data_IF_291299977495
#
_entry.id   IF_291299977495
#
_cell.length_a   1.000
_cell.length_b   1.000
_cell.length_c   1.000
_cell.angle_alpha   90.00
_cell.angle_beta   90.00
_cell.angle_gamma   90.00
#
_symmetry.space_group_name_H-M   'P 1'
#
loop_
_entity.id
_entity.type
_entity.pdbx_description
1 polymer ?
#
# COMPACT_ATOMS: atom_id res chain seq x y z
N UNK A 1 -3.74 22.06 -15.13
CA UNK A 1 -3.87 21.30 -14.07
C UNK A 1 -2.24 21.31 -13.68
N UNK A 2 -2.39 21.65 -12.10
CA UNK A 2 -1.09 21.55 -11.40
C UNK A 2 0.04 20.38 -12.03
N UNK A 3 -0.25 19.18 -12.03
CA UNK A 3 0.52 18.46 -11.94
C UNK A 3 0.92 17.39 -13.41
N UNK A 4 1.59 17.30 -13.93
CA UNK A 4 2.01 16.32 -15.16
C UNK A 4 3.11 15.17 -14.88
N UNK A 5 2.89 14.61 -16.15
CA UNK A 5 3.89 13.64 -16.56
C UNK A 5 5.30 14.85 -16.97
N UNK A 6 6.50 14.78 -15.79
CA UNK A 6 7.36 15.17 -16.63
C UNK A 6 8.63 14.51 -16.77
N UNK A 7 9.95 14.44 -17.69
CA UNK A 7 10.73 13.90 -18.00
C UNK A 7 11.88 14.14 -17.11
N UNK A 8 12.23 13.96 -15.81
CA UNK A 8 13.13 13.57 -15.10
C UNK A 8 14.72 12.72 -15.05
N UNK A 9 15.43 12.91 -15.91
CA UNK A 9 16.37 12.29 -15.91
C UNK A 9 16.04 11.46 -17.54
N UNK A 10 16.20 9.91 -17.05
CA UNK A 10 15.51 8.96 -17.71
C UNK A 10 14.31 8.63 -17.24
N UNK A 11 13.81 8.79 -16.35
CA UNK A 11 12.28 8.47 -15.59
C UNK A 11 11.56 9.70 -16.11
N UNK A 12 10.03 9.55 -16.17
CA UNK A 12 8.76 9.77 -16.14
C UNK A 12 8.20 9.89 -14.49
N UNK A 13 8.38 11.27 -13.84
CA UNK A 13 7.57 11.40 -13.07
C UNK A 13 6.69 12.49 -13.02
N UNK A 14 5.88 12.10 -12.06
CA UNK A 14 4.97 13.31 -11.58
C UNK A 14 5.18 14.50 -10.91
N UNK A 15 5.28 15.44 -11.43
CA UNK A 15 5.90 17.18 -11.39
C UNK A 15 5.10 17.92 -11.62
N UNK A 16 5.63 19.31 -11.75
CA UNK A 16 5.32 20.51 -12.51
C UNK A 16 6.32 21.97 -12.69
N UNK A 17 6.34 22.74 -13.28
CA UNK A 17 7.08 24.15 -13.01
C UNK A 17 7.14 24.57 -12.51
N UNK A 18 8.35 26.26 -12.43
CA UNK A 18 8.26 26.51 -11.49
C UNK A 18 6.77 27.65 -12.23
N UNK A 19 6.79 27.94 -13.25
CA UNK A 19 5.49 28.78 -14.49
C UNK A 19 4.26 28.19 -13.76
N UNK A 20 3.92 26.93 -13.67
CA UNK A 20 2.48 26.40 -13.21
C UNK A 20 2.71 26.70 -11.63
N UNK A 21 3.71 26.55 -10.69
CA UNK A 21 3.23 26.77 -9.20
C UNK A 21 3.08 29.05 -9.61
N UNK A 22 3.56 29.58 -10.18
CA UNK A 22 3.62 31.21 -10.29
C UNK A 22 2.21 31.10 -10.40
N UNK A 23 1.49 30.26 -11.27
CA UNK A 23 0.21 30.91 -11.88
C UNK A 23 -0.95 30.18 -11.16
N UNK A 24 -0.48 29.23 -10.27
CA UNK A 24 -1.87 28.94 -9.04
C UNK A 24 -1.20 29.44 -7.91
N UNK A 25 -0.13 29.99 -7.44
CA UNK A 25 -0.34 30.77 -6.37
C UNK A 25 -0.39 32.24 -6.63
N UNK A 26 -0.05 32.53 -7.90
CA UNK A 26 -0.70 33.73 -7.97
C UNK A 26 1.07 34.86 -7.59
N UNK A 27 2.08 34.15 -7.72
CA UNK A 27 3.53 34.91 -7.54
C UNK A 27 3.83 35.32 -8.88
N UNK A 28 4.67 36.06 -8.86
CA UNK A 28 5.51 36.32 -9.52
C UNK A 28 6.47 34.94 -9.55
N UNK A 29 7.08 34.87 -11.06
CA UNK A 29 7.66 33.82 -11.86
C UNK A 29 9.25 33.76 -11.02
N UNK A 30 9.57 35.18 -11.25
CA UNK A 30 11.16 35.31 -10.46
C UNK A 30 11.11 35.18 -8.99
N UNK A 31 10.12 35.67 -8.49
CA UNK A 31 9.36 35.26 -6.61
C UNK A 31 9.93 33.84 -6.53
N UNK A 32 9.07 32.94 -7.40
CA UNK A 32 9.10 31.44 -7.29
C UNK A 32 10.71 30.79 -7.56
N UNK A 33 11.27 31.29 -8.88
CA UNK A 33 13.14 30.78 -8.88
C UNK A 33 13.92 31.62 -7.79
N UNK A 34 13.35 32.72 -7.15
CA UNK A 34 13.89 33.23 -6.10
C UNK A 34 14.00 32.17 -4.79
N UNK A 35 12.79 31.83 -4.36
CA UNK A 35 11.92 31.06 -3.70
C UNK A 35 12.50 29.11 -3.37
N UNK A 36 13.12 29.22 -4.66
CA UNK A 36 13.62 27.38 -4.88
C UNK A 36 15.27 27.52 -4.50
N UNK A 37 15.66 28.79 -5.14
CA UNK A 37 17.18 29.02 -4.60
C UNK A 37 17.49 28.97 -3.30
N UNK A 38 16.50 29.83 -2.41
CA UNK A 38 16.59 30.08 -1.27
C UNK A 38 16.17 29.08 -0.21
N UNK A 39 15.70 27.45 -0.86
CA UNK A 39 14.60 26.55 -0.20
C UNK A 39 15.74 26.02 1.55
N UNK A 40 17.19 25.97 1.24
CA UNK A 40 18.20 25.81 2.09
C UNK A 40 17.84 24.45 1.99
N UNK A 41 17.87 23.47 0.93
CA UNK A 41 17.73 22.26 1.34
C UNK A 41 18.74 21.48 0.89
N UNK A 42 19.20 20.13 0.94
CA UNK A 42 20.53 19.66 0.81
C UNK A 42 20.97 19.61 -0.82
N UNK A 43 22.07 19.43 -0.99
CA UNK A 43 22.51 19.61 -2.30
C UNK A 43 22.03 17.85 -3.15
N UNK A 44 21.51 16.76 -2.45
CA UNK A 44 21.34 15.44 -2.77
C UNK A 44 19.79 16.07 -3.30
N UNK A 45 18.96 16.51 -2.02
CA UNK A 45 17.55 16.85 -2.69
C UNK A 45 17.77 17.69 -3.96
N UNK A 46 17.92 18.62 -3.60
CA UNK A 46 17.71 20.10 -5.15
C UNK A 46 18.13 19.26 -6.02
N UNK A 47 19.29 17.78 -6.53
CA UNK A 47 19.82 17.70 -7.44
C UNK A 47 18.48 16.86 -8.29
N UNK A 48 17.41 15.85 -7.19
CA UNK A 48 17.06 14.66 -7.33
C UNK A 48 15.47 15.70 -7.31
N UNK A 49 15.11 16.63 -6.94
CA UNK A 49 13.76 17.18 -7.10
C UNK A 49 13.68 18.09 -7.97
N UNK A 50 14.96 19.21 -8.02
CA UNK A 50 14.73 20.57 -9.15
C UNK A 50 15.96 20.38 -10.48
N UNK A 51 15.21 20.69 -11.65
CA UNK A 51 15.99 20.76 -13.18
C UNK A 51 15.46 21.98 -13.50
N UNK A 52 16.72 22.82 -13.99
CA UNK A 52 16.89 24.04 -14.59
C UNK A 52 16.27 23.62 -15.97
N UNK A 53 14.91 24.13 -16.84
CA UNK A 53 14.96 24.16 -18.39
C UNK A 53 14.70 25.59 -19.09
N UNK A 54 15.27 25.74 -20.11
CA UNK A 54 14.72 26.82 -20.89
C UNK A 54 13.35 26.68 -21.57
N UNK A 55 12.79 28.23 -21.75
CA UNK A 55 11.73 27.78 -22.38
C UNK A 55 11.57 29.17 -23.38
N UNK A 56 10.74 29.79 -24.13
CA UNK A 56 10.59 30.93 -24.85
C UNK A 56 9.09 31.62 -24.68
N UNK A 57 9.69 33.00 -24.50
CA UNK A 57 8.50 33.65 -23.85
C UNK A 57 7.60 33.90 -25.10
N UNK A 58 6.12 35.13 -24.37
CA UNK A 58 5.65 35.60 -25.14
C UNK A 58 6.28 36.76 -26.37
N UNK A 59 7.62 37.64 -26.22
CA UNK A 59 8.59 37.95 -27.05
C UNK A 59 9.67 37.27 -27.64
N UNK A 60 9.38 36.03 -27.88
CA UNK A 60 10.44 35.03 -28.78
C UNK A 60 11.67 35.27 -27.54
N UNK A 61 11.79 35.23 -26.43
CA UNK A 61 12.92 35.50 -25.58
C UNK A 61 13.16 34.14 -24.98
N UNK A 62 14.80 33.55 -24.60
CA UNK A 62 14.67 32.64 -23.81
C UNK A 62 14.94 32.84 -22.55
N UNK A 63 13.70 32.49 -21.89
CA UNK A 63 13.96 32.29 -20.39
C UNK A 63 14.26 31.05 -19.41
N UNK A 64 14.74 30.69 -18.17
CA UNK A 64 14.70 29.94 -17.18
C UNK A 64 13.72 29.59 -16.70
N UNK A 65 13.27 28.13 -16.67
CA UNK A 65 12.20 27.72 -15.10
C UNK A 65 13.09 26.65 -14.72
N UNK A 66 12.08 26.10 -14.03
CA UNK A 66 12.92 24.82 -13.32
C UNK A 66 11.34 24.62 -13.11
N UNK A 67 12.03 22.80 -13.56
CA UNK A 67 10.64 21.32 -13.25
C UNK A 67 11.16 21.26 -11.89
N UNK A 68 10.23 20.54 -11.21
CA UNK A 68 10.05 19.61 -9.99
C UNK A 68 9.11 18.81 -9.77
N UNK A 69 9.92 17.61 -9.02
CA UNK A 69 9.43 16.80 -8.85
C UNK A 69 7.94 17.02 -7.56
N UNK A 70 7.11 16.18 -7.65
CA UNK A 70 6.14 15.88 -6.36
C UNK A 70 6.49 16.86 -5.59
N UNK A 71 7.88 16.12 -4.73
CA UNK A 71 8.36 15.95 -3.45
C UNK A 71 9.40 17.46 -3.35
N UNK A 72 9.87 17.54 -4.91
CA UNK A 72 10.68 19.27 -4.57
C UNK A 72 9.00 20.56 -4.38
N UNK A 73 8.17 20.11 -4.88
CA UNK A 73 6.60 21.00 -5.21
C UNK A 73 6.47 20.49 -3.57
N UNK A 74 6.33 19.93 -3.26
CA UNK A 74 5.74 19.75 -1.87
C UNK A 74 6.53 20.72 -0.62
N UNK A 75 8.07 20.53 -0.66
CA UNK A 75 8.99 21.19 0.17
C UNK A 75 8.56 22.35 -0.11
N UNK A 76 8.79 23.15 -1.18
CA UNK A 76 8.64 24.72 -1.41
C UNK A 76 7.22 25.33 -0.90
N UNK A 77 5.93 24.61 -1.35
CA UNK A 77 4.74 24.99 -0.86
C UNK A 77 4.50 24.92 0.17
N UNK A 78 4.99 24.43 0.93
CA UNK A 78 5.26 23.94 2.61
C UNK A 78 5.60 25.61 3.22
N UNK A 79 6.76 26.00 2.71
CA UNK A 79 6.85 27.19 2.67
C UNK A 79 6.03 28.38 2.71
N UNK A 80 5.03 27.75 1.68
CA UNK A 80 3.97 29.49 1.04
C UNK A 80 3.72 29.61 2.14
N UNK A 81 2.85 30.76 2.31
CA UNK A 81 1.81 31.46 3.24
C UNK A 81 0.46 31.40 2.04
N UNK A 82 -0.74 32.04 2.80
CA UNK A 82 -1.81 32.55 1.86
C UNK A 82 -2.88 31.00 2.08
N UNK A 83 -4.04 31.58 1.53
CA UNK A 83 -5.26 30.18 1.42
C UNK A 83 -5.04 29.20 0.99
N UNK A 84 -4.53 29.29 -0.39
CA UNK A 84 -4.47 28.50 -1.01
C UNK A 84 -3.04 27.10 -0.52
N UNK A 85 -1.52 27.87 -0.31
CA UNK A 85 -1.15 26.92 0.46
C UNK A 85 -1.20 26.51 1.78
N UNK A 86 -2.26 26.88 2.74
CA UNK A 86 -3.17 26.70 3.71
C UNK A 86 -3.88 25.04 3.33
N UNK A 87 -4.64 25.71 2.34
CA UNK A 87 -5.59 24.38 1.70
C UNK A 87 -4.78 23.00 1.10
N UNK A 88 -3.60 23.34 0.56
CA UNK A 88 -2.81 22.04 0.00
C UNK A 88 -2.03 21.66 1.46
N UNK A 89 -1.48 22.68 2.35
CA UNK A 89 -1.23 21.65 3.52
C UNK A 89 -1.96 20.82 4.32
N UNK A 90 -2.94 21.26 4.52
CA UNK A 90 -4.17 20.52 5.14
C UNK A 90 -4.56 19.64 4.57
N UNK A 91 -4.83 19.57 3.21
CA UNK A 91 -5.13 18.46 2.37
C UNK A 91 -3.73 17.31 2.04
N UNK A 92 -2.60 17.65 2.28
CA UNK A 92 -1.57 17.18 2.52
C UNK A 92 -1.51 16.06 4.34
N UNK A 93 -1.74 16.36 4.80
CA UNK A 93 -1.78 16.45 6.20
C UNK A 93 -2.78 15.23 6.30
N UNK A 94 -4.03 15.44 5.92
CA UNK A 94 -5.18 14.81 5.80
C UNK A 94 -4.48 13.59 5.12
N UNK A 95 -4.10 13.53 3.70
CA UNK A 95 -3.65 12.18 2.85
C UNK A 95 -2.72 11.55 3.74
N UNK A 96 -1.65 12.30 4.54
CA UNK A 96 -0.63 11.59 5.57
C UNK A 96 -1.33 10.69 6.52
N UNK A 97 -1.85 11.38 7.11
CA UNK A 97 -2.53 10.88 8.29
C UNK A 97 -3.69 9.36 7.88
N UNK A 98 -4.61 9.26 6.77
CA UNK A 98 -5.18 8.44 6.21
C UNK A 98 -3.98 7.37 5.76
N UNK A 99 -3.01 7.39 5.30
CA UNK A 99 -2.06 6.57 5.10
C UNK A 99 -1.53 5.66 6.39
N UNK A 100 -1.05 6.50 7.01
CA UNK A 100 -0.48 6.34 8.63
C UNK A 100 -1.78 5.38 9.61
N UNK A 101 -2.87 5.41 9.45
CA UNK A 101 -3.99 5.06 9.51
C UNK A 101 -4.26 3.32 9.24
N UNK A 102 -3.86 3.56 7.71
CA UNK A 102 -4.23 2.39 6.73
C UNK A 102 -2.98 1.18 7.21
N UNK A 103 -1.64 2.05 7.27
CA UNK A 103 -0.54 1.07 7.68
C UNK A 103 -0.50 0.74 9.29
N UNK A 104 -1.27 1.49 10.23
CA UNK A 104 -1.00 1.47 11.32
C UNK A 104 -2.81 -0.56 11.61
N UNK A 105 -3.83 0.03 10.84
CA UNK A 105 -4.66 -1.41 10.45
C UNK A 105 -4.00 -2.46 10.14
N UNK A 106 -3.06 -2.06 9.00
CA UNK A 106 -2.59 -3.31 8.53
C UNK A 106 -1.36 -4.16 9.64
N UNK A 107 -0.77 -3.53 9.90
CA UNK A 107 0.22 -3.95 11.26
C UNK A 107 -0.29 -4.99 12.23
N UNK A 108 -1.81 -4.02 12.89
CA UNK A 108 -2.76 -4.72 13.75
C UNK A 108 -3.11 -5.42 13.50
N UNK A 109 -3.69 -5.87 12.18
CA UNK A 109 -4.59 -7.05 12.08
C UNK A 109 -3.38 -8.47 11.33
N UNK A 110 -2.30 -8.12 11.18
CA UNK A 110 -0.74 -9.04 11.04
C UNK A 110 -0.58 -9.86 12.75
N UNK A 111 -0.27 -9.03 13.42
CA UNK A 111 -0.11 -9.60 14.70
C UNK A 111 -1.58 -10.05 15.29
N UNK A 112 -2.56 -9.90 15.07
CA UNK A 112 -3.79 -10.86 15.26
C UNK A 112 -4.19 -12.01 14.45
N UNK A 113 -3.19 -11.77 13.27
CA UNK A 113 -2.99 -13.15 12.42
C UNK A 113 -2.10 -14.12 12.50
N UNK A 114 -1.23 -13.55 13.30
CA UNK A 114 0.39 -14.32 13.78
C UNK A 114 -0.19 -15.34 15.07
N UNK A 115 -1.12 -14.62 16.14
CA UNK A 115 -1.95 -14.99 17.30
C UNK A 115 -2.71 -16.41 16.99
N UNK A 116 -3.48 -16.43 15.80
CA UNK A 116 -4.86 -17.16 15.17
C UNK A 116 -3.73 -17.97 14.51
N UNK A 117 -3.26 -17.93 13.76
CA UNK A 117 -2.28 -18.97 12.82
C UNK A 117 -1.50 -19.75 14.53
N UNK A 118 -1.12 -19.45 15.43
CA UNK A 118 -0.33 -20.03 16.54
C UNK A 118 -1.39 -20.91 17.09
N UNK A 119 -2.30 -20.04 17.69
CA UNK A 119 -3.58 -20.96 17.79
C UNK A 119 -4.05 -22.11 17.46
N UNK A 120 -4.10 -22.08 15.36
CA UNK A 120 -4.30 -23.00 15.01
C UNK A 120 -3.20 -24.38 14.65
N UNK A 121 -2.15 -23.82 14.53
CA UNK A 121 -0.89 -25.05 14.66
C UNK A 121 -1.21 -25.42 16.32
N UNK A 122 -0.70 -24.62 17.13
CA UNK A 122 -0.96 -25.80 18.48
C UNK A 122 -2.59 -26.84 18.70
N UNK A 123 -3.58 -26.27 17.94
CA UNK A 123 -4.51 -27.32 17.93
C UNK A 123 -4.04 -28.19 17.17
N UNK A 124 -3.82 -28.03 15.82
CA UNK A 124 -3.32 -29.45 14.74
C UNK A 124 -2.31 -30.39 15.56
N UNK A 125 -1.59 -30.07 16.36
CA UNK A 125 -0.59 -30.54 17.14
C UNK A 125 -1.20 -31.21 18.09
N UNK A 126 -1.87 -30.61 18.84
CA UNK A 126 -2.14 -31.17 20.24
C UNK A 126 -3.44 -31.91 19.66
N UNK A 127 -4.06 -32.14 18.37
CA UNK A 127 -4.51 -33.37 17.39
C UNK A 127 -4.03 -34.07 16.75
N UNK A 128 -4.76 -35.60 16.99
CA UNK A 128 -4.05 -36.61 15.67
C UNK A 128 -3.93 -35.97 14.41
N UNK A 129 -4.39 -35.01 14.06
CA UNK A 129 -4.63 -34.55 12.24
C UNK A 129 -2.99 -34.24 11.67
N UNK A 130 -2.10 -33.94 12.88
CA UNK A 130 -0.97 -33.70 12.90
C UNK A 130 0.13 -34.63 12.03
N UNK A 131 -0.21 -35.81 12.82
CA UNK A 131 0.54 -37.69 12.35
C UNK A 131 -0.54 -38.43 11.33
N UNK A 132 -1.77 -37.83 11.02
CA UNK A 132 -2.50 -38.71 9.40
C UNK A 132 -2.04 -37.47 8.94
N UNK A 133 -1.87 -36.79 8.43
CA UNK A 133 -1.66 -35.72 7.18
C UNK A 133 0.35 -35.91 7.34
N UNK A 134 1.04 -36.86 8.22
CA UNK A 134 2.29 -36.96 8.11
C UNK A 134 3.32 -35.82 8.06
N UNK A 135 2.27 -34.76 8.94
CA UNK A 135 3.31 -33.34 8.97
C UNK A 135 2.44 -32.12 8.32
N UNK A 136 1.86 -32.73 7.21
CA UNK A 136 1.08 -31.35 6.44
C UNK A 136 -0.31 -30.79 6.62
N UNK A 137 -0.41 -31.11 7.56
CA UNK A 137 -2.01 -30.58 8.26
C UNK A 137 -2.21 -29.15 8.17
N UNK A 138 -1.34 -28.37 8.63
CA UNK A 138 -0.66 -26.92 8.71
C UNK A 138 -1.39 -26.50 7.34
N UNK A 139 -0.96 -27.02 6.10
CA UNK A 139 -0.55 -26.18 5.11
C UNK A 139 -2.09 -27.07 4.45
N UNK A 140 -2.70 -28.33 4.40
CA UNK A 140 -3.99 -28.75 4.18
C UNK A 140 -4.99 -27.79 4.58
N UNK A 141 -5.19 -27.54 6.11
CA UNK A 141 -6.00 -26.64 6.33
C UNK A 141 -6.38 -25.01 5.71
N UNK A 142 -4.85 -24.78 5.91
CA UNK A 142 -4.32 -23.42 5.35
C UNK A 142 -5.57 -23.35 3.24
N UNK A 143 -4.84 -24.31 2.85
CA UNK A 143 -5.37 -24.53 1.71
C UNK A 143 -6.88 -24.97 1.27
N UNK A 144 -7.28 -25.68 2.39
CA UNK A 144 -8.88 -25.36 2.40
C UNK A 144 -9.31 -24.61 2.53
N UNK A 145 -8.66 -23.39 3.93
CA UNK A 145 -9.54 -21.96 4.15
C UNK A 145 -9.31 -20.95 2.68
N UNK A 146 -8.59 -21.08 2.31
CA UNK A 146 -8.03 -20.31 0.83
C UNK A 146 -9.09 -20.78 -0.09
N UNK A 147 -9.20 -21.97 -0.30
CA UNK A 147 -9.99 -22.64 -1.57
C UNK A 147 -11.51 -22.02 -1.11
N UNK A 148 -12.12 -22.10 0.70
CA UNK A 148 -13.32 -21.81 0.70
C UNK A 148 -13.72 -20.01 0.75
N UNK A 149 -12.81 -19.59 0.55
CA UNK A 149 -12.23 -17.76 0.80
C UNK A 149 -12.22 -17.33 -0.95
N UNK A 150 -11.49 -17.83 -1.09
CA UNK A 150 -11.00 -16.71 -2.99
C UNK A 150 -11.58 -17.92 -3.99
N UNK A 151 -11.51 -19.16 -3.53
CA UNK A 151 -11.77 -20.09 -5.16
C UNK A 151 -10.10 -20.78 -5.79
N UNK A 152 -9.19 -20.31 -4.50
CA UNK A 152 -7.50 -20.39 -4.74
C UNK A 152 -6.84 -20.95 -3.91
N UNK A 153 -6.27 -22.28 -4.09
CA UNK A 153 -5.26 -22.44 -2.72
C UNK A 153 -3.79 -21.54 -3.04
N UNK A 154 -3.06 -21.39 -1.72
CA UNK A 154 -2.12 -20.97 -1.67
C UNK A 154 -1.10 -20.64 -2.99
N UNK A 155 -0.80 -21.96 -3.64
CA UNK A 155 0.06 -21.89 -5.22
C UNK A 155 -0.61 -20.36 -6.22
N UNK A 156 -1.69 -20.91 -6.23
CA UNK A 156 -2.97 -20.08 -7.00
C UNK A 156 -2.42 -18.58 -6.82
N UNK A 157 -3.02 -18.48 -5.66
CA UNK A 157 -3.63 -17.21 -4.63
C UNK A 157 -1.72 -16.34 -5.47
N UNK A 158 -0.40 -16.94 -5.11
CA UNK A 158 1.07 -15.97 -5.26
C UNK A 158 1.12 -16.24 -6.78
N UNK A 159 0.55 -16.78 -7.54
CA UNK A 159 0.74 -16.75 -9.05
C UNK A 159 -0.14 -15.32 -9.33
N UNK A 160 -1.42 -15.14 -9.01
CA UNK A 160 -2.22 -14.49 -9.13
C UNK A 160 -1.52 -13.11 -8.67
N UNK A 161 -1.27 -12.85 -7.46
CA UNK A 161 -0.57 -11.37 -7.09
C UNK A 161 1.08 -11.31 -7.62
N UNK A 162 1.59 -12.49 -8.15
CA UNK A 162 2.88 -11.96 -8.78
C UNK A 162 3.87 -12.33 -7.52
N UNK A 163 3.76 -13.02 -6.89
CA UNK A 163 5.04 -13.15 -5.39
C UNK A 163 5.77 -14.74 -5.25
N UNK A 164 6.87 -14.10 -4.95
CA UNK A 164 7.75 -15.27 -5.07
C UNK A 164 7.25 -16.38 -3.95
N UNK A 165 7.99 -17.72 -3.80
CA UNK A 165 7.60 -18.48 -2.72
C UNK A 165 8.16 -18.12 -1.40
N UNK A 166 8.78 -17.07 -1.30
CA UNK A 166 9.80 -16.45 -0.28
C UNK A 166 9.16 -15.28 0.40
N UNK A 167 8.41 -15.12 -0.19
CA UNK A 167 7.48 -13.57 0.24
C UNK A 167 6.25 -14.10 1.06
N UNK A 168 5.78 -13.10 1.78
CA UNK A 168 4.79 -13.57 2.88
C UNK A 168 3.34 -13.69 1.90
N UNK A 169 2.63 -14.15 1.53
CA UNK A 169 1.31 -14.49 0.94
C UNK A 169 0.36 -13.52 1.46
N UNK A 170 0.58 -13.33 2.89
CA UNK A 170 -0.70 -12.55 3.95
C UNK A 170 -0.40 -11.30 3.56
N UNK A 171 0.77 -10.86 3.67
CA UNK A 171 1.14 -9.44 3.10
C UNK A 171 0.79 -8.98 1.58
N UNK A 172 -0.01 -9.39 0.87
CA UNK A 172 -0.62 -8.87 -0.29
C UNK A 172 -2.13 -8.94 -0.34
N UNK A 173 -2.46 -9.66 0.95
CA UNK A 173 -3.85 -9.57 1.39
C UNK A 173 -4.61 -8.25 2.02
N UNK A 174 -5.76 -7.39 1.54
CA UNK A 174 -6.47 -6.45 2.03
C UNK A 174 -6.67 -6.63 3.28
N UNK A 175 -6.66 -5.77 4.04
CA UNK A 175 -7.38 -5.85 5.64
C UNK A 175 -8.61 -6.63 5.90
N UNK A 176 -9.62 -6.70 5.27
CA UNK A 176 -10.65 -7.33 4.76
C UNK A 176 -10.37 -8.70 4.47
N UNK A 177 -9.66 -9.39 3.15
CA UNK A 177 -9.35 -10.88 3.40
C UNK A 177 -8.50 -10.99 4.56
N UNK A 178 -7.34 -10.50 4.96
CA UNK A 178 -6.78 -10.67 6.12
C UNK A 178 -7.87 -11.17 7.49
N UNK A 179 -8.66 -10.46 7.75
CA UNK A 179 -10.05 -10.51 8.78
C UNK A 179 -10.88 -12.01 8.70
N UNK A 180 -10.92 -12.24 7.23
CA UNK A 180 -11.87 -12.94 6.79
C UNK A 180 -11.09 -14.57 6.71
N UNK A 181 -10.29 -14.45 6.26
CA UNK A 181 -8.89 -15.59 6.81
C UNK A 181 -8.80 -15.81 8.54
N UNK A 182 -8.70 -14.90 9.19
CA UNK A 182 -8.06 -15.04 10.76
C UNK A 182 -9.41 -15.49 11.11
N UNK A 183 -10.96 -15.14 10.54
CA UNK A 183 -12.20 -15.62 11.57
C UNK A 183 -12.43 -16.98 11.24
N UNK A 184 -11.89 -17.65 9.55
CA UNK A 184 -11.76 -18.60 9.58
C UNK A 184 -10.90 -19.63 10.03
N UNK A 185 -9.67 -18.91 10.20
CA UNK A 185 -8.45 -19.72 11.11
C UNK A 185 -9.18 -20.39 12.74
N UNK A 186 -9.76 -18.91 13.28
CA UNK A 186 -10.51 -19.20 14.63
C UNK A 186 -11.13 -20.12 14.95
N UNK A 187 -12.29 -20.33 13.63
CA UNK A 187 -13.03 -20.97 13.41
C UNK A 187 -12.40 -22.70 13.27
N UNK A 188 -11.83 -22.55 12.84
CA UNK A 188 -11.44 -23.94 12.20
C UNK A 188 -10.72 -24.53 13.59
N UNK A 189 -9.62 -23.72 14.06
CA UNK A 189 -8.99 -24.38 15.29
C UNK A 189 -10.35 -24.71 16.56
N UNK A 190 -11.09 -24.17 16.66
CA UNK A 190 -11.91 -24.50 17.32
C UNK A 190 -13.06 -25.88 17.06
N UNK A 191 -13.05 -25.61 15.60
CA UNK A 191 -13.72 -27.56 15.13
C UNK A 191 -12.67 -28.46 16.09
N UNK A 192 -11.34 -28.53 15.58
CA UNK A 192 -10.38 -28.98 15.90
C UNK A 192 -10.46 -29.63 17.36
N UNK A 193 -9.71 -28.35 18.35
CA UNK A 193 -9.82 -28.55 19.29
C UNK A 193 -11.40 -29.30 20.15
N UNK A 194 -12.58 -29.33 19.24
CA UNK A 194 -13.76 -30.15 19.61
C UNK A 194 -13.62 -31.50 19.09
N UNK A 195 -12.48 -31.82 18.35
CA UNK A 195 -12.42 -33.37 17.94
C UNK A 195 -12.87 -33.34 17.01
N UNK A 196 -12.97 -32.71 15.68
CA UNK A 196 -13.61 -32.50 14.54
C UNK A 196 -12.88 -33.41 13.86
N UNK A 197 -12.86 -34.19 12.50
CA UNK A 197 -11.94 -34.73 11.78
C UNK A 197 -11.52 -33.75 10.34
N UNK A 198 -10.66 -33.31 9.67
CA UNK A 198 -10.73 -32.56 8.60
C UNK A 198 -11.80 -33.20 7.11
N UNK A 199 -12.10 -34.22 7.20
CA UNK A 199 -13.13 -34.06 6.16
C UNK A 199 -14.36 -33.50 6.87
N UNK A 200 -15.18 -33.40 7.61
CA UNK A 200 -15.88 -33.02 8.53
C UNK A 200 -15.82 -31.64 8.72
N UNK A 201 -14.89 -31.12 8.65
CA UNK A 201 -14.49 -29.47 9.45
C UNK A 201 -14.44 -29.08 7.52
N UNK A 202 -14.17 -29.67 6.36
CA UNK A 202 -13.75 -29.21 5.15
C UNK A 202 -15.58 -29.09 4.48
N UNK A 203 -16.31 -30.18 4.60
CA UNK A 203 -17.64 -30.27 4.85
C UNK A 203 -18.53 -29.14 4.60
N UNK A 204 -18.44 -28.93 6.22
CA UNK A 204 -19.17 -27.82 7.26
C UNK A 204 -18.68 -26.18 6.32
N UNK A 205 -17.32 -26.27 6.07
CA UNK A 205 -16.98 -24.30 5.80
C UNK A 205 -17.18 -24.58 4.85
N UNK A 206 -17.32 -25.28 3.93
CA UNK A 206 -17.78 -25.23 2.05
C UNK A 206 -19.36 -25.11 2.11
N UNK A 207 -19.72 -25.32 3.03
CA UNK A 207 -21.70 -26.02 3.05
C UNK A 207 -21.99 -24.27 3.59
N UNK A 208 -21.61 -23.97 4.76
CA UNK A 208 -22.36 -22.50 5.58
C UNK A 208 -21.11 -21.53 4.36
N UNK A 209 -19.92 -21.61 3.99
CA UNK A 209 -19.57 -20.23 3.34
C UNK A 209 -20.38 -19.87 2.13
N UNK A 210 -20.84 -20.23 1.21
CA UNK A 210 -21.37 -20.24 0.15
C UNK A 210 -21.60 -18.88 -0.44
N UNK A 211 -21.91 -18.49 1.10
CA UNK A 211 -22.56 -16.70 1.04
C UNK A 211 -21.42 -15.79 0.62
N UNK A 212 -20.21 -16.19 1.11
CA UNK A 212 -18.80 -15.24 1.34
C UNK A 212 -18.10 -15.30 0.71
N UNK A 213 -17.93 -15.67 -0.77
CA UNK A 213 -16.78 -15.43 -1.23
C UNK A 213 -16.22 -14.45 -1.78
N UNK A 214 -15.18 -13.82 -0.91
CA UNK A 214 -14.67 -12.35 -1.46
C UNK A 214 -14.53 -12.40 -3.14
N UNK A 215 -15.33 -11.79 -3.58
CA UNK A 215 -15.11 -11.94 -4.78
C UNK A 215 -13.33 -11.21 -5.20
N UNK A 216 -12.75 -12.29 -6.26
CA UNK A 216 -11.43 -12.33 -6.49
C UNK A 216 -11.25 -11.17 -7.83
#
# INVERSE_FOLDING_TARGET
MLVEIIKFGREERAGCTSLDVAETFGKRHDNVLKDIRELGCSDEFNLLNFKEITYIDSRNRKQTAITMTRDGFTLLVMGYNGELAMKFKEGYIKQFNAMEAALRGKLVEREKGIAVRQALTKALQQSNEDARMHGHAYSTYTNCIYKVLFGMDAKQLREKFGISKNDGLRDSFSPEELRAVQSMECLVSGLVDCGWEYQKIKEFIQTNNSMRQLAA
#
